data_IF_223110038289
#
_entry.id   IF_223110038289
#
_cell.length_a   1.000
_cell.length_b   1.000
_cell.length_c   1.000
_cell.angle_alpha   90.00
_cell.angle_beta   90.00
_cell.angle_gamma   90.00
#
_symmetry.space_group_name_H-M   'P 1'
#
loop_
_entity.id
_entity.type
_entity.pdbx_description
1 polymer ?
#
# COMPACT_ATOMS: atom_id res chain seq x y z
N UNK A 1 -8.25 -5.71 -6.95
CA UNK A 1 -8.04 -5.98 -5.65
C UNK A 1 -6.59 -5.25 -5.74
N UNK A 2 -5.76 -5.32 -4.81
CA UNK A 2 -4.52 -4.87 -4.39
C UNK A 2 -3.32 -5.95 -4.39
N UNK A 3 -3.40 -6.35 -5.21
CA UNK A 3 -2.12 -7.43 -5.45
C UNK A 3 -0.43 -6.42 -5.42
N UNK A 4 -0.04 -6.25 -4.51
CA UNK A 4 1.65 -5.01 -3.71
C UNK A 4 2.47 -6.31 -4.61
N UNK A 5 3.33 -5.49 -5.66
CA UNK A 5 5.02 -6.32 -5.44
C UNK A 5 5.90 -4.68 -5.25
N UNK A 6 6.87 -5.28 -3.94
CA UNK A 6 7.75 -4.71 -3.23
C UNK A 6 8.94 -4.68 -4.48
N UNK A 7 9.18 -3.41 -5.32
CA UNK A 7 10.39 -3.26 -5.88
C UNK A 7 11.37 -2.87 -5.51
N UNK A 8 12.97 -3.81 -5.82
CA UNK A 8 14.05 -3.33 -5.52
C UNK A 8 14.87 -1.67 -6.26
N UNK A 9 13.90 -1.32 -7.18
CA UNK A 9 14.37 -0.10 -7.92
C UNK A 9 13.10 0.93 -7.69
N UNK A 10 13.77 2.22 -7.53
CA UNK A 10 12.38 2.78 -7.63
C UNK A 10 11.97 3.27 -8.70
N UNK A 11 12.23 3.70 -9.90
CA UNK A 11 11.99 4.33 -11.42
C UNK A 11 10.72 2.71 -11.64
N UNK A 12 11.23 1.76 -10.74
CA UNK A 12 10.13 0.79 -11.96
C UNK A 12 8.82 0.36 -10.61
N UNK A 13 8.44 1.50 -9.71
CA UNK A 13 7.42 1.79 -8.70
C UNK A 13 6.26 2.33 -8.90
N UNK A 14 4.97 2.11 -8.75
CA UNK A 14 3.77 3.17 -9.52
C UNK A 14 4.31 4.01 -8.15
N UNK A 15 4.35 3.43 -6.83
CA UNK A 15 4.76 5.01 -6.05
C UNK A 15 5.19 4.51 -4.59
N UNK A 16 6.00 5.41 -4.15
CA UNK A 16 6.95 5.04 -2.65
C UNK A 16 6.03 5.02 -2.10
N UNK A 17 6.07 4.40 -0.72
CA UNK A 17 5.36 3.94 0.61
C UNK A 17 6.78 4.43 1.56
N UNK A 18 6.05 4.82 2.43
CA UNK A 18 6.69 4.97 3.52
C UNK A 18 5.97 4.54 4.92
N UNK A 19 6.20 3.27 5.61
CA UNK A 19 5.95 2.69 6.88
C UNK A 19 5.75 3.99 8.15
N UNK A 20 4.92 4.13 8.40
CA UNK A 20 5.01 5.08 9.87
C UNK A 20 4.63 4.68 11.33
N UNK A 21 5.43 5.02 12.26
CA UNK A 21 4.50 4.42 13.24
C UNK A 21 3.43 4.62 14.56
N UNK A 22 2.86 5.45 13.46
CA UNK A 22 0.87 6.13 13.87
C UNK A 22 0.53 5.88 13.43
N UNK A 23 -0.70 5.54 13.53
CA UNK A 23 -1.75 5.84 12.49
C UNK A 23 -2.28 7.26 12.66
N UNK A 24 -2.11 7.59 13.26
CA UNK A 24 -1.94 9.84 12.93
C UNK A 24 -1.61 10.50 11.90
N UNK A 25 -0.16 9.76 11.74
CA UNK A 25 0.03 10.15 10.43
C UNK A 25 0.36 9.58 9.63
N UNK A 26 -0.52 8.22 9.12
CA UNK A 26 -0.59 8.15 7.67
C UNK A 26 -1.48 8.74 6.84
N UNK A 27 -1.15 8.40 5.74
CA UNK A 27 -2.32 8.63 4.64
C UNK A 27 -3.21 7.10 4.11
N UNK A 28 -2.38 6.34 4.49
CA UNK A 28 -3.41 5.13 4.11
C UNK A 28 -3.20 3.71 5.22
N UNK A 29 -4.13 3.05 5.79
CA UNK A 29 -3.95 2.35 7.01
C UNK A 29 -4.58 0.50 5.94
N UNK A 30 -3.50 -0.30 6.02
CA UNK A 30 -3.19 -1.15 5.59
C UNK A 30 -3.57 -2.87 5.79
N UNK A 31 -4.26 -3.57 5.37
CA UNK A 31 -4.09 -5.08 5.91
C UNK A 31 -3.84 -5.87 5.30
N UNK A 32 -2.55 -6.68 5.55
CA UNK A 32 -1.97 -7.76 4.74
C UNK A 32 -2.86 -9.15 4.92
N UNK A 33 -3.49 -9.57 3.83
CA UNK A 33 -4.49 -10.86 3.66
C UNK A 33 -3.51 -11.73 3.02
N UNK A 34 -3.50 -13.15 3.10
CA UNK A 34 -2.61 -14.18 2.14
C UNK A 34 -4.02 -14.28 1.78
N UNK A 35 -4.90 -14.05 1.29
CA UNK A 35 -6.05 -14.59 0.63
C UNK A 35 -6.58 -13.86 -0.99
N UNK A 36 -6.35 -13.99 -1.93
CA UNK A 36 -6.42 -13.43 -3.31
C UNK A 36 -8.42 -13.05 -2.81
N UNK A 37 -9.26 -13.45 -2.57
CA UNK A 37 -10.55 -12.80 -2.79
C UNK A 37 -10.50 -11.63 -1.31
N UNK A 38 -9.92 -11.42 -0.51
CA UNK A 38 -10.10 -10.94 0.66
C UNK A 38 -9.32 -9.36 0.27
N UNK A 39 -8.67 -9.89 -0.69
CA UNK A 39 -7.44 -8.44 -1.60
C UNK A 39 -8.25 -7.54 -2.27
N UNK A 40 -9.37 -6.67 -2.04
CA UNK A 40 -10.09 -5.99 -2.51
C UNK A 40 -10.04 -4.66 -2.08
N UNK A 41 -9.78 -3.69 -3.12
CA UNK A 41 -10.35 -2.23 -2.95
C UNK A 41 -8.36 -1.87 -2.58
N UNK A 42 -7.88 -0.79 -2.05
CA UNK A 42 -6.97 -0.35 -1.82
C UNK A 42 -5.95 -0.23 -0.85
N UNK A 43 -6.41 -1.21 -0.16
CA UNK A 43 -5.97 -1.07 1.55
C UNK A 43 -6.05 -2.57 2.10
N UNK A 44 -6.50 -3.40 1.30
CA UNK A 44 -6.18 -4.74 1.96
C UNK A 44 -5.35 -5.45 0.83
N UNK A 45 -3.90 -5.92 1.11
CA UNK A 45 -3.03 -5.47 0.64
C UNK A 45 -2.49 -7.46 0.41
N UNK A 46 -2.33 -7.97 -0.92
CA UNK A 46 -1.64 -9.43 -1.05
C UNK A 46 -0.14 -8.81 -1.87
N UNK A 47 0.77 -9.58 -1.35
CA UNK A 47 2.07 -9.67 -1.81
C UNK A 47 2.54 -10.41 -2.67
N UNK A 48 2.78 -10.14 -3.66
CA UNK A 48 3.57 -11.19 -4.84
C UNK A 48 4.51 -11.60 -4.48
N UNK A 49 4.89 -12.19 -5.68
CA UNK A 49 6.24 -12.15 -5.92
C UNK A 49 6.79 -11.75 -7.21
N UNK A 50 6.15 -11.71 -8.29
CA UNK A 50 5.85 -11.82 -9.68
C UNK A 50 5.81 -10.31 -10.14
N UNK A 51 6.47 -9.37 -11.08
CA UNK A 51 5.79 -8.59 -11.43
C UNK A 51 4.17 -8.28 -12.49
N UNK A 52 3.92 -9.86 -13.20
CA UNK A 52 3.09 -10.16 -13.65
C UNK A 52 1.97 -10.51 -13.07
N UNK A 53 1.92 -10.55 -11.69
CA UNK A 53 0.68 -10.66 -10.58
C UNK A 53 0.40 -9.56 -10.39
N UNK A 54 1.33 -8.58 -10.09
CA UNK A 54 0.80 -7.47 -9.30
C UNK A 54 0.15 -6.45 -10.18
N UNK A 55 -0.92 -5.97 -8.99
CA UNK A 55 -1.55 -4.54 -9.57
C UNK A 55 -1.48 -3.55 -9.30
N UNK A 56 -0.39 -3.47 -8.38
CA UNK A 56 0.49 -2.10 -8.08
C UNK A 56 1.77 -2.49 -7.47
N UNK A 57 2.79 -1.80 -8.01
CA UNK A 57 4.20 -1.79 -7.54
C UNK A 57 4.76 -0.85 -6.68
N UNK A 58 5.26 -0.69 -5.39
CA UNK A 58 5.64 0.26 -4.57
C UNK A 58 7.47 -0.29 -4.45
N UNK A 59 7.48 0.89 -3.82
CA UNK A 59 9.37 1.30 -3.37
C UNK A 59 9.64 1.58 -2.15
N UNK A 60 9.55 1.23 -0.88
CA UNK A 60 9.43 1.17 0.44
C UNK A 60 10.95 2.19 0.42
N UNK A 61 10.75 3.60 1.62
CA UNK A 61 11.59 4.90 1.82
C UNK A 61 11.27 4.64 2.96
N UNK A 62 12.62 5.11 3.54
CA UNK A 62 13.07 5.57 5.41
C UNK A 62 12.51 7.06 5.28
N UNK A 63 12.20 7.67 4.50
CA UNK A 63 11.71 9.48 5.12
C UNK A 63 10.61 9.33 4.75
N UNK A 64 9.48 10.13 5.62
CA UNK A 64 8.03 10.33 4.74
C UNK A 64 8.29 11.71 3.86
N UNK A 65 9.01 12.56 3.95
CA UNK A 65 9.44 13.69 2.92
C UNK A 65 9.57 12.71 1.46
N UNK A 66 9.87 11.43 1.33
CA UNK A 66 10.46 10.63 0.04
C UNK A 66 9.63 10.16 -0.05
N UNK A 67 8.15 9.88 0.44
CA UNK A 67 6.88 9.00 -0.09
C UNK A 67 5.90 9.71 -0.31
N UNK A 68 5.57 8.89 -1.48
CA UNK A 68 4.05 9.50 -2.22
C UNK A 68 3.01 8.78 -1.54
N UNK A 69 3.18 8.01 -0.32
CA UNK A 69 2.25 7.25 0.69
C UNK A 69 2.23 6.80 2.02
N UNK A 70 1.92 7.57 2.81
CA UNK A 70 2.76 7.13 4.43
C UNK A 70 1.67 6.02 4.76
N UNK A 71 2.05 4.90 4.77
CA UNK A 71 1.01 3.69 5.15
C UNK A 71 1.16 3.47 6.54
N UNK A 72 0.39 2.85 7.11
CA UNK A 72 0.05 2.03 8.65
C UNK A 72 0.02 0.78 8.59
N UNK A 73 0.44 -0.45 8.94
CA UNK A 73 0.16 -1.24 9.02
C UNK A 73 -1.26 -1.84 10.16
N UNK A 74 -2.38 -1.95 9.66
CA UNK A 74 -3.09 -2.34 10.73
C UNK A 74 -3.84 -3.91 11.08
N UNK A 75 -4.10 -4.28 12.33
CA UNK A 75 -4.17 -6.11 12.65
C UNK A 75 -5.25 -6.45 12.17
N UNK A 76 -6.48 -5.94 11.93
CA UNK A 76 -7.67 -5.98 11.50
C UNK A 76 -8.45 -5.79 10.15
N UNK A 77 -9.11 -6.46 9.03
CA UNK A 77 -9.36 -5.97 8.22
C UNK A 77 -10.78 -4.47 7.97
N UNK A 78 -11.42 -4.51 8.76
CA UNK A 78 -12.55 -3.45 8.95
C UNK A 78 -11.45 -2.01 9.30
N UNK A 79 -10.44 -2.31 9.50
CA UNK A 79 -9.25 -0.49 10.37
C UNK A 79 -8.85 -0.71 8.83
N UNK A 80 -8.82 -1.31 7.89
CA UNK A 80 -8.50 -0.86 6.64
C UNK A 80 -8.89 0.26 5.48
N UNK A 81 -8.18 1.05 5.44
CA UNK A 81 -8.78 2.53 4.82
C UNK A 81 -7.68 3.45 4.74
N UNK A 82 -8.35 4.65 3.31
CA UNK A 82 -7.60 5.92 3.11
C UNK A 82 -7.77 6.49 4.34
N UNK A 83 -7.10 7.10 5.22
CA UNK A 83 -7.43 8.40 6.06
C UNK A 83 -7.33 9.47 4.90
N UNK A 84 -6.69 9.58 4.09
CA UNK A 84 -6.52 10.99 3.26
C UNK A 84 -7.63 10.60 2.32
N UNK A 85 -8.63 10.80 2.36
CA UNK A 85 -9.40 10.40 0.84
C UNK A 85 -9.25 11.44 -0.08
N UNK A 86 -8.85 12.39 -0.11
CA UNK A 86 -8.32 13.50 -0.86
C UNK A 86 -7.07 12.88 -2.09
N UNK A 87 -6.57 11.78 -1.62
CA UNK A 87 -4.78 11.50 -1.88
C UNK A 87 -4.86 10.81 -3.26
N UNK A 88 -3.81 11.15 -4.06
CA UNK A 88 -3.86 11.00 -5.71
C UNK A 88 -4.39 9.56 -5.85
N UNK A 89 -3.72 8.69 -4.93
CA UNK A 89 -3.60 7.12 -5.38
C UNK A 89 -5.21 6.65 -4.88
N UNK A 90 -5.95 7.17 -4.88
CA UNK A 90 -7.46 6.63 -4.02
C UNK A 90 -7.81 6.35 -5.34
N UNK A 91 -8.35 4.67 -5.01
CA UNK A 91 -9.18 3.81 -5.90
C UNK A 91 -7.93 3.47 -7.20
N UNK A 92 -6.53 3.47 -6.95
CA UNK A 92 -5.87 2.88 -8.05
C UNK A 92 -4.64 2.40 -7.59
N UNK A 93 -4.65 1.17 -6.26
CA UNK A 93 -3.75 0.24 -6.18
C UNK A 93 -4.86 -1.05 -6.42
N UNK A 94 -5.60 -1.23 -6.55
CA UNK A 94 -6.86 -2.62 -7.08
C UNK A 94 -6.86 -2.23 -8.12
#
# INVERSE_FOLDING_TARGET
MAKILVTKYENQADATVCEVAYESQADLCWYETPYEQQAQGDAKWLFVDYEGQASFKIFKVKYEGQADIKAFQVKYPEQARWRNAAHKFVGKMG
#
